data_IF_453582415699
#
_entry.id   IF_453582415699
#
_cell.length_a   1.000
_cell.length_b   1.000
_cell.length_c   1.000
_cell.angle_alpha   90.00
_cell.angle_beta   90.00
_cell.angle_gamma   90.00
#
_symmetry.space_group_name_H-M   'P 1'
#
loop_
_entity.id
_entity.type
_entity.pdbx_description
1 polymer ?
#
# COMPACT_ATOMS: atom_id res chain seq x y z
N UNK A 1 -9.51 13.49 16.62
CA UNK A 1 -10.74 13.99 16.39
C UNK A 1 -10.90 14.39 15.09
N UNK A 2 -11.59 13.97 13.54
CA UNK A 2 -11.72 15.01 12.14
C UNK A 2 -13.24 15.51 12.63
N UNK A 3 -12.42 16.91 12.13
CA UNK A 3 -14.03 18.13 12.32
C UNK A 3 -13.85 18.92 10.65
N UNK A 4 -15.14 19.15 9.81
CA UNK A 4 -15.33 19.86 8.56
C UNK A 4 -16.07 21.18 9.04
N UNK A 5 -15.87 21.82 8.11
CA UNK A 5 -16.77 23.49 8.36
C UNK A 5 -16.98 23.25 6.51
N UNK A 6 -17.02 22.73 5.68
CA UNK A 6 -17.50 22.88 4.38
C UNK A 6 -18.80 23.87 4.45
N UNK A 7 -20.13 22.91 5.23
CA UNK A 7 -21.28 24.17 5.05
C UNK A 7 -21.48 25.65 4.85
N UNK A 8 -19.59 26.51 5.40
CA UNK A 8 -19.46 27.66 5.37
C UNK A 8 -18.25 28.01 4.51
N UNK A 9 -18.32 26.82 3.50
CA UNK A 9 -17.07 27.56 2.38
C UNK A 9 -15.96 27.04 3.06
N UNK A 10 -15.28 26.44 4.15
CA UNK A 10 -14.13 26.62 4.79
C UNK A 10 -13.58 25.06 4.11
N UNK A 11 -12.93 25.04 3.52
CA UNK A 11 -12.52 23.17 3.34
C UNK A 11 -11.13 22.78 3.91
N UNK A 12 -10.72 23.11 4.88
CA UNK A 12 -9.29 23.19 5.47
C UNK A 12 -9.45 21.66 6.05
N UNK A 13 -8.21 21.09 6.06
CA UNK A 13 -8.61 20.23 7.06
C UNK A 13 -8.50 19.97 8.83
N UNK A 14 -9.78 20.12 9.45
CA UNK A 14 -9.50 20.09 11.23
C UNK A 14 -8.88 18.76 11.57
N UNK A 15 -7.65 18.74 11.85
CA UNK A 15 -7.68 17.16 12.47
C UNK A 15 -6.79 17.22 13.82
N UNK A 16 -7.54 16.86 14.62
CA UNK A 16 -6.63 16.90 16.17
C UNK A 16 -6.76 16.05 17.21
N UNK A 17 -5.36 15.82 17.86
CA UNK A 17 -4.71 15.26 18.76
C UNK A 17 -4.67 15.78 20.27
N UNK A 18 -5.28 14.58 21.13
CA UNK A 18 -5.45 15.22 22.81
C UNK A 18 -4.31 13.91 23.10
N UNK A 19 -3.55 14.13 24.20
CA UNK A 19 -2.85 13.13 25.24
C UNK A 19 -3.11 13.16 26.96
N UNK A 20 -4.13 14.47 26.74
CA UNK A 20 -4.59 14.41 28.25
C UNK A 20 -6.25 14.65 28.51
N UNK A 21 -6.77 13.89 27.80
CA UNK A 21 -7.69 13.66 28.11
C UNK A 21 -8.83 15.12 27.61
N UNK A 22 -8.53 15.72 26.08
CA UNK A 22 -9.11 17.05 25.91
C UNK A 22 -8.89 18.40 26.46
N UNK A 23 -8.05 18.30 27.48
CA UNK A 23 -7.33 19.69 27.86
C UNK A 23 -6.68 20.54 26.86
N UNK A 24 -5.78 20.21 26.09
CA UNK A 24 -4.84 20.60 25.44
C UNK A 24 -5.39 19.66 23.70
N UNK A 25 -5.07 20.29 22.72
CA UNK A 25 -5.66 19.83 21.47
C UNK A 25 -3.93 20.59 20.28
N UNK A 26 -3.57 19.64 19.38
CA UNK A 26 -2.59 19.31 18.83
C UNK A 26 -3.04 19.05 17.67
N UNK A 27 -2.86 20.25 16.46
CA UNK A 27 -3.06 20.03 14.74
C UNK A 27 -2.14 18.90 14.80
N UNK A 28 -2.64 17.73 13.45
CA UNK A 28 -2.01 16.87 13.02
C UNK A 28 -2.41 16.77 11.95
N UNK A 29 -2.24 17.98 10.92
CA UNK A 29 -2.57 18.18 9.20
C UNK A 29 -1.16 18.39 8.81
N UNK A 30 0.19 17.69 9.20
CA UNK A 30 1.11 17.97 8.38
C UNK A 30 1.32 16.66 7.23
N UNK A 31 1.64 17.22 6.29
CA UNK A 31 1.50 16.35 4.64
C UNK A 31 -0.01 15.97 4.14
N UNK A 32 -0.91 16.89 4.94
CA UNK A 32 -2.23 16.87 4.29
C UNK A 32 -2.29 18.20 3.52
N UNK A 33 -3.21 18.11 1.91
CA UNK A 33 -3.00 19.41 1.32
C UNK A 33 -4.09 20.42 1.79
N UNK A 34 -3.93 21.94 1.63
CA UNK A 34 -4.27 22.93 2.29
C UNK A 34 -5.94 22.86 2.17
N UNK A 35 -6.97 22.43 1.21
CA UNK A 35 -8.21 22.26 0.70
C UNK A 35 -8.97 20.71 1.02
N UNK A 36 -8.37 19.69 1.69
CA UNK A 36 -8.79 18.72 2.27
C UNK A 36 -9.37 18.63 3.31
N UNK A 37 -11.09 18.01 2.88
CA UNK A 37 -11.86 17.85 4.02
C UNK A 37 -11.00 16.17 4.25
N UNK A 38 -11.77 16.09 5.74
CA UNK A 38 -11.62 15.01 6.50
C UNK A 38 -12.90 14.30 6.93
N UNK A 39 -13.00 13.63 6.85
CA UNK A 39 -14.27 12.45 7.36
C UNK A 39 -14.05 11.76 8.31
N UNK A 40 -13.08 10.57 8.14
CA UNK A 40 -12.86 9.74 9.34
C UNK A 40 -11.70 9.33 9.63
N UNK A 41 -11.09 9.28 10.44
CA UNK A 41 -9.97 9.23 11.28
C UNK A 41 -10.20 7.63 12.12
N UNK A 42 -9.34 6.48 11.62
CA UNK A 42 -9.20 5.20 12.45
C UNK A 42 -7.45 4.85 12.94
N UNK A 43 -7.57 4.45 14.22
CA UNK A 43 -6.31 4.08 14.42
C UNK A 43 -6.50 2.06 14.55
N UNK A 44 -5.18 1.82 13.99
CA UNK A 44 -5.18 0.36 14.00
C UNK A 44 -5.10 -0.31 15.57
N UNK A 45 -5.73 -1.00 15.96
CA UNK A 45 -5.80 -2.23 16.91
C UNK A 45 -4.80 -2.44 17.86
N UNK A 46 -3.69 -2.48 17.30
CA UNK A 46 -2.38 -3.41 17.76
C UNK A 46 -1.15 -2.27 17.57
N UNK A 47 -0.93 -0.89 16.92
CA UNK A 47 0.22 -0.35 16.55
C UNK A 47 -0.71 1.02 16.36
N UNK A 48 -0.62 1.46 17.56
CA UNK A 48 -0.91 3.09 18.04
C UNK A 48 -0.53 4.11 17.26
N UNK A 49 0.34 3.99 16.58
CA UNK A 49 1.28 4.31 15.43
C UNK A 49 0.87 4.29 14.37
N UNK A 50 0.18 3.79 14.32
CA UNK A 50 -0.60 3.07 12.52
C UNK A 50 -1.88 4.14 12.58
N UNK A 51 -2.32 5.29 11.60
CA UNK A 51 -3.33 5.57 11.45
C UNK A 51 -3.95 5.70 9.71
N UNK A 52 -4.90 5.81 9.97
CA UNK A 52 -5.54 5.97 8.73
C UNK A 52 -6.79 7.06 8.68
N UNK A 53 -6.68 7.65 7.43
CA UNK A 53 -7.37 9.36 7.49
C UNK A 53 -8.57 9.22 6.33
N UNK A 54 -10.03 9.07 6.31
CA UNK A 54 -10.58 9.15 5.25
C UNK A 54 -10.75 10.65 4.95
N UNK A 55 -10.51 11.12 3.63
CA UNK A 55 -10.72 12.30 3.07
C UNK A 55 -11.81 12.41 1.44
N UNK A 56 -11.78 13.34 1.19
CA UNK A 56 -12.85 14.06 0.17
C UNK A 56 -12.01 13.38 -1.47
N UNK A 57 -10.39 12.96 -1.19
CA UNK A 57 -9.78 13.13 -2.10
C UNK A 57 -8.92 11.73 -2.18
N UNK A 58 -9.35 10.99 -1.31
CA UNK A 58 -8.68 9.41 -0.86
C UNK A 58 -8.41 8.76 0.69
N UNK A 59 -7.86 8.28 1.04
CA UNK A 59 -6.91 7.76 1.68
C UNK A 59 -5.76 8.20 2.36
N UNK A 60 -5.48 9.07 3.19
CA UNK A 60 -4.10 9.19 3.62
C UNK A 60 -3.58 7.95 4.83
N UNK A 61 -2.60 7.32 5.51
CA UNK A 61 -2.02 6.87 6.07
C UNK A 61 -0.71 7.60 7.01
N UNK A 62 -0.48 7.42 8.63
CA UNK A 62 0.24 7.64 9.18
C UNK A 62 0.86 6.93 9.30
N UNK A 63 2.20 6.35 9.77
CA UNK A 63 2.86 5.69 10.72
C UNK A 63 3.36 6.22 11.93
N UNK A 64 3.50 7.58 12.68
CA UNK A 64 3.73 8.11 13.32
C UNK A 64 3.17 9.24 14.20
N UNK A 65 1.58 8.51 14.21
CA UNK A 65 0.39 8.80 15.45
C UNK A 65 0.24 10.45 14.41
N UNK A 66 0.20 10.74 13.21
CA UNK A 66 -0.25 12.05 12.90
C UNK A 66 0.95 12.65 12.68
N UNK A 67 1.47 12.64 12.78
CA UNK A 67 3.15 13.97 12.90
C UNK A 67 3.43 13.57 11.12
N UNK A 68 3.13 12.59 10.67
CA UNK A 68 3.19 13.15 8.88
C UNK A 68 2.04 12.43 8.46
N UNK A 69 1.86 12.67 7.35
CA UNK A 69 0.46 11.84 6.67
C UNK A 69 1.24 11.92 4.91
N UNK A 70 0.72 10.40 4.65
CA UNK A 70 1.31 10.04 3.42
C UNK A 70 -0.22 9.39 2.36
N UNK A 71 -0.15 9.65 1.11
CA UNK A 71 -1.26 9.59 0.13
C UNK A 71 -0.96 7.80 0.34
N UNK A 72 -2.13 7.46 0.37
CA UNK A 72 -2.87 6.11 0.02
C UNK A 72 -3.70 5.63 -0.97
N UNK A 73 -2.53 5.58 -2.44
CA UNK A 73 -3.60 5.69 -3.28
C UNK A 73 -3.59 4.46 -4.30
N UNK A 74 -2.89 3.26 -4.19
CA UNK A 74 -2.31 2.32 -4.97
C UNK A 74 -3.99 1.68 -4.91
N UNK A 75 -4.42 1.48 -6.20
CA UNK A 75 -5.91 0.40 -6.13
C UNK A 75 -7.00 1.59 -5.86
N UNK A 76 -6.94 2.58 -5.37
CA UNK A 76 -7.69 3.40 -4.76
C UNK A 76 -7.81 4.45 -5.83
N UNK A 77 -8.65 4.95 -6.73
CA UNK A 77 -9.01 6.04 -7.68
C UNK A 77 -9.60 7.59 -6.67
N UNK A 78 -9.12 8.73 -7.34
CA UNK A 78 -9.70 9.92 -6.53
C UNK A 78 -10.96 9.62 -6.39
N UNK A 79 -11.39 9.55 -5.33
CA UNK A 79 -13.17 9.34 -4.91
C UNK A 79 -12.99 9.79 -3.07
N UNK A 80 -14.19 10.71 -2.84
CA UNK A 80 -14.30 10.48 -1.48
C UNK A 80 -14.48 9.40 -0.43
N UNK A 81 -13.87 9.29 0.52
CA UNK A 81 -13.70 8.33 1.33
C UNK A 81 -14.88 8.77 2.49
N UNK A 82 -16.06 8.26 3.11
CA UNK A 82 -16.57 8.86 3.87
C UNK A 82 -16.87 8.16 5.13
N UNK A 83 -16.53 6.88 5.06
CA UNK A 83 -16.50 6.34 6.38
C UNK A 83 -15.00 4.93 6.23
N UNK A 84 -14.59 4.82 7.32
CA UNK A 84 -13.70 3.40 7.27
C UNK A 84 -13.78 2.82 8.41
N UNK A 85 -14.00 1.51 8.56
CA UNK A 85 -13.71 0.68 9.59
C UNK A 85 -12.77 -0.47 9.32
N UNK A 86 -11.73 -1.04 10.56
CA UNK A 86 -11.06 -2.03 10.68
C UNK A 86 -11.66 -3.36 11.30
N UNK A 87 -11.56 -4.36 10.13
CA UNK A 87 -12.20 -5.69 10.12
C UNK A 87 -11.04 -6.50 11.14
N UNK A 88 -10.62 -6.18 12.68
CA UNK A 88 -9.69 -6.73 13.45
C UNK A 88 -9.04 -8.45 13.27
N UNK A 89 -9.96 -9.48 13.00
CA UNK A 89 -9.78 -10.64 12.62
C UNK A 89 -8.95 -10.79 11.26
N UNK A 90 -9.26 -10.42 10.39
CA UNK A 90 -8.43 -10.29 9.23
C UNK A 90 -7.32 -9.62 8.86
N UNK A 91 -7.29 -8.23 9.62
CA UNK A 91 -6.66 -7.43 9.66
C UNK A 91 -7.00 -6.25 8.53
N UNK A 92 -8.44 -6.26 8.07
CA UNK A 92 -8.92 -5.97 6.73
C UNK A 92 -9.23 -4.39 7.35
N UNK A 93 -9.11 -3.32 6.19
CA UNK A 93 -9.44 -1.81 6.07
C UNK A 93 -10.66 -1.91 4.91
N UNK A 94 -11.75 -1.56 5.29
CA UNK A 94 -12.81 -1.05 4.67
C UNK A 94 -13.05 0.41 4.66
N UNK A 95 -13.40 0.74 3.21
CA UNK A 95 -13.48 1.84 2.70
C UNK A 95 -15.06 1.89 2.19
N UNK A 96 -15.83 2.63 3.00
CA UNK A 96 -17.16 3.17 2.16
C UNK A 96 -16.90 4.74 1.56
N UNK A 97 -17.13 4.27 0.53
CA UNK A 97 -16.97 5.49 -0.65
C UNK A 97 -18.15 6.27 -1.41
N UNK A 98 -17.85 7.68 -1.55
CA UNK A 98 -19.31 8.18 -2.13
C UNK A 98 -19.11 8.07 -3.51
N UNK A 99 -20.32 6.85 -4.07
CA UNK A 99 -21.15 7.26 -5.30
C UNK A 99 -20.06 5.31 -5.84
N UNK A 100 -19.22 4.65 -5.54
CA UNK A 100 -18.36 3.44 -6.00
C UNK A 100 -18.26 2.35 -4.81
N UNK A 101 -19.75 2.34 -3.80
CA UNK A 101 -19.56 1.23 -3.31
C UNK A 101 -18.43 1.20 -2.56
N UNK A 102 -17.88 0.08 -1.92
CA UNK A 102 -17.11 -0.46 -0.98
C UNK A 102 -15.82 -0.87 -1.29
N UNK A 103 -14.47 -0.33 -0.88
CA UNK A 103 -12.97 -0.91 -1.33
C UNK A 103 -12.82 -1.40 0.00
N UNK A 104 -11.91 -2.74 -0.32
CA UNK A 104 -11.86 -3.62 0.78
C UNK A 104 -9.83 -3.88 0.60
N UNK A 105 -8.71 -3.28 1.50
CA UNK A 105 -7.64 -3.68 1.73
C UNK A 105 -7.70 -4.57 2.36
N UNK A 106 -7.26 -6.34 1.74
CA UNK A 106 -6.91 -6.92 2.60
C UNK A 106 -5.61 -7.33 3.22
N UNK A 107 -5.44 -7.74 4.27
CA UNK A 107 -4.51 -7.89 5.27
C UNK A 107 -3.25 -6.49 5.44
N UNK A 108 -3.74 -5.30 5.86
CA UNK A 108 -2.77 -4.20 5.83
C UNK A 108 -1.79 -4.63 7.38
N UNK A 109 -1.69 -5.67 7.74
CA UNK A 109 -0.46 -5.96 8.62
C UNK A 109 1.06 -5.53 8.60
N UNK A 110 1.18 -5.55 7.25
CA UNK A 110 2.61 -5.21 7.09
C UNK A 110 2.97 -4.05 7.47
N UNK A 111 1.90 -3.06 7.16
CA UNK A 111 2.03 -1.17 7.27
C UNK A 111 2.53 -1.16 8.95
N UNK A 112 2.11 -1.90 9.63
CA UNK A 112 2.87 -2.06 11.53
C UNK A 112 4.14 -2.45 10.86
N UNK A 113 5.07 -3.11 10.21
CA UNK A 113 6.57 -3.05 10.59
C UNK A 113 7.72 -1.48 9.74
N UNK A 114 6.68 -0.86 8.78
CA UNK A 114 6.84 0.08 8.37
C UNK A 114 6.96 1.06 9.54
N UNK A 115 8.33 1.86 9.12
CA UNK A 115 9.31 2.94 10.17
C UNK A 115 10.30 3.73 8.83
N UNK A 116 10.35 4.94 9.13
CA UNK A 116 11.78 5.67 8.03
C UNK A 116 12.83 5.27 8.37
N UNK A 117 12.87 4.49 9.81
CA UNK A 117 14.41 3.40 9.62
C UNK A 117 14.29 2.25 8.81
N UNK A 118 13.01 1.49 9.24
CA UNK A 118 12.83 0.44 8.13
C UNK A 118 13.30 0.17 6.88
N UNK A 119 12.50 1.46 6.53
CA UNK A 119 12.43 1.75 4.50
C UNK A 119 13.92 1.86 4.20
N UNK A 120 15.21 2.37 4.95
CA UNK A 120 16.49 2.62 4.91
C UNK A 120 17.16 1.34 4.38
N UNK A 121 16.65 0.10 4.96
CA UNK A 121 16.86 -0.91 5.15
C UNK A 121 17.11 -1.50 3.58
N UNK A 122 17.74 -2.28 2.65
CA UNK A 122 17.95 -2.97 1.46
C UNK A 122 16.74 -3.75 1.08
N UNK A 123 16.16 -4.16 2.07
CA UNK A 123 15.34 -5.29 1.97
C UNK A 123 14.41 -5.11 3.15
N UNK A 124 13.00 -5.43 3.29
CA UNK A 124 12.12 -6.26 4.35
C UNK A 124 11.56 -7.66 3.77
N UNK A 125 11.45 -8.27 4.66
CA UNK A 125 10.41 -9.72 4.65
C UNK A 125 9.74 -9.23 6.05
N UNK A 126 8.08 -9.03 5.23
CA UNK A 126 7.44 -8.79 6.42
C UNK A 126 6.53 -10.21 7.16
N UNK A 127 6.25 -10.33 8.52
CA UNK A 127 5.82 -11.49 8.77
C UNK A 127 4.55 -11.95 8.30
N UNK A 128 4.54 -13.06 7.57
CA UNK A 128 3.19 -13.53 7.08
C UNK A 128 2.29 -13.90 8.04
N UNK A 129 0.62 -13.81 7.87
CA UNK A 129 0.00 -14.25 8.81
C UNK A 129 -0.48 -15.50 8.35
N UNK A 130 -0.82 -15.98 9.80
CA UNK A 130 -1.47 -17.70 9.44
C UNK A 130 -2.12 -17.62 8.28
N UNK A 131 -1.71 -18.68 7.37
CA UNK A 131 -2.89 -19.34 6.22
C UNK A 131 -3.39 -20.42 6.82
N UNK A 132 -4.64 -20.54 6.52
CA UNK A 132 -5.86 -21.19 6.58
C UNK A 132 -5.51 -22.13 5.59
N UNK A 133 -5.41 -23.53 5.92
CA UNK A 133 -5.78 -24.84 5.10
C UNK A 133 -7.08 -25.09 4.99
N UNK A 134 -7.57 -25.15 3.64
CA UNK A 134 -9.05 -25.53 3.56
C UNK A 134 -9.48 -26.33 2.25
N UNK A 135 -10.35 -27.19 2.15
CA UNK A 135 -10.52 -27.26 0.52
C UNK A 135 -12.17 -26.44 0.32
N UNK A 136 -11.49 -25.61 -0.71
CA UNK A 136 -12.62 -25.17 -1.61
C UNK A 136 -13.45 -25.96 -2.15
N UNK A 137 -14.82 -25.15 -1.33
CA UNK A 137 -15.93 -25.85 -2.08
C UNK A 137 -16.37 -25.63 -3.67
N UNK A 138 -16.41 -26.74 -3.88
CA UNK A 138 -16.28 -27.01 -5.81
C UNK A 138 -17.95 -27.20 -6.13
N UNK A 139 -18.62 -25.81 -5.94
CA UNK A 139 -19.93 -26.31 -5.86
C UNK A 139 -20.68 -25.06 -6.73
N UNK A 140 -21.52 -25.83 -7.71
CA UNK A 140 -22.12 -24.83 -8.37
C UNK A 140 -22.77 -23.25 -7.92
N UNK A 141 -22.06 -22.51 -8.38
CA UNK A 141 -22.81 -21.00 -7.69
C UNK A 141 -24.26 -21.17 -8.60
N UNK A 142 -25.26 -21.05 -7.95
CA UNK A 142 -26.78 -20.85 -8.76
C UNK A 142 -26.51 -18.71 -8.76
N UNK A 143 -26.24 -18.73 -10.43
CA UNK A 143 -26.75 -17.45 -10.45
C UNK A 143 -27.74 -16.21 -10.33
N UNK A 144 -26.82 -15.57 -9.57
CA UNK A 144 -27.59 -14.96 -9.02
C UNK A 144 -28.30 -13.49 -9.56
N UNK A 145 -27.56 -13.40 -10.92
CA UNK A 145 -28.09 -12.47 -12.08
C UNK A 145 -27.04 -11.40 -12.25
N UNK A 146 -26.79 -10.68 -13.53
CA UNK A 146 -26.01 -10.02 -14.06
C UNK A 146 -25.77 -8.45 -13.86
N UNK A 147 -26.82 -8.65 -12.63
CA UNK A 147 -26.38 -7.19 -11.91
C UNK A 147 -26.01 -7.58 -10.47
N UNK A 148 -25.38 -8.74 -9.90
CA UNK A 148 -25.06 -8.95 -9.03
C UNK A 148 -23.36 -8.83 -9.04
N UNK A 149 -22.48 -7.83 -8.07
CA UNK A 149 -21.27 -8.30 -8.11
C UNK A 149 -20.93 -8.78 -7.05
N UNK A 150 -19.86 -9.85 -8.17
CA UNK A 150 -18.68 -10.59 -7.43
C UNK A 150 -17.28 -9.81 -7.50
N UNK A 151 -16.83 -10.64 -6.46
CA UNK A 151 -15.29 -10.32 -6.15
C UNK A 151 -14.13 -11.81 -5.88
N UNK A 152 -13.35 -11.46 -6.71
CA UNK A 152 -12.32 -13.06 -6.48
C UNK A 152 -12.00 -13.27 -4.88
N UNK A 153 -11.86 -14.52 -4.55
CA UNK A 153 -11.46 -14.58 -3.35
C UNK A 153 -9.82 -14.49 -3.55
N UNK A 154 -9.56 -14.12 -1.89
CA UNK A 154 -7.97 -13.58 -2.37
C UNK A 154 -7.55 -15.34 -2.57
N UNK A 155 -6.17 -15.01 -2.84
CA UNK A 155 -4.99 -16.29 -3.26
C UNK A 155 -5.55 -17.26 -2.35
N UNK A 156 -5.36 -18.86 -2.83
CA UNK A 156 -5.31 -19.67 -1.51
C UNK A 156 -3.61 -19.62 -1.35
N UNK A 157 -3.23 -19.97 0.47
CA UNK A 157 -1.90 -19.95 1.17
C UNK A 157 -1.30 -18.60 1.97
N UNK A 158 -0.11 -18.66 1.86
CA UNK A 158 0.25 -17.70 3.06
C UNK A 158 0.84 -16.66 2.15
N UNK A 159 0.46 -14.92 1.86
CA UNK A 159 0.57 -14.36 1.42
C UNK A 159 2.34 -14.02 2.14
N UNK A 160 3.23 -13.67 0.95
CA UNK A 160 4.84 -13.25 1.41
C UNK A 160 4.39 -12.06 0.90
N UNK A 161 4.97 -11.12 1.85
CA UNK A 161 5.28 -9.78 1.49
C UNK A 161 6.58 -9.41 1.95
N UNK A 162 6.89 -8.72 0.74
CA UNK A 162 8.43 -7.97 1.09
C UNK A 162 8.55 -6.57 0.73
N UNK A 163 9.28 -5.70 0.53
CA UNK A 163 9.91 -4.47 0.45
C UNK A 163 11.14 -4.67 -0.08
N UNK A 164 11.53 -4.00 -1.04
CA UNK A 164 12.82 -3.65 -1.72
C UNK A 164 13.13 -1.86 -1.62
N UNK A 165 14.02 -1.39 -1.16
CA UNK A 165 14.66 0.03 -1.05
C UNK A 165 14.66 0.36 -2.67
N UNK A 166 15.54 -0.08 -3.55
CA UNK A 166 15.99 0.34 -5.23
C UNK A 166 15.22 -0.47 -5.88
N UNK A 167 14.29 -0.49 -6.73
CA UNK A 167 13.92 -0.96 -7.98
C UNK A 167 15.01 -1.25 -8.75
N UNK A 168 15.52 -2.28 -9.07
CA UNK A 168 16.04 -2.87 -10.15
C UNK A 168 16.12 -2.04 -11.67
N UNK A 169 16.69 -1.41 -11.75
CA UNK A 169 16.91 -0.91 -13.46
C UNK A 169 17.86 -1.61 -14.07
N UNK A 170 17.22 -2.36 -15.35
CA UNK A 170 18.26 -2.95 -16.11
C UNK A 170 19.30 -1.82 -17.08
N UNK A 171 20.70 -2.40 -17.35
CA UNK A 171 21.25 -1.45 -18.28
C UNK A 171 21.31 -0.69 -19.58
N UNK A 172 19.98 -1.78 -20.35
CA UNK A 172 18.94 -1.19 -21.63
C UNK A 172 18.15 0.20 -20.82
N UNK A 173 17.21 -0.22 -19.63
CA UNK A 173 16.20 0.60 -19.27
C UNK A 173 16.97 2.18 -18.98
N UNK A 174 18.77 2.09 -18.20
CA UNK A 174 19.51 2.89 -17.72
C UNK A 174 19.68 4.14 -19.21
N UNK A 175 20.14 2.90 -20.29
CA UNK A 175 20.40 3.84 -21.71
C UNK A 175 19.11 4.78 -21.89
N UNK A 176 18.17 3.45 -22.47
CA UNK A 176 16.78 3.98 -22.43
C UNK A 176 16.48 6.20 -21.75
N UNK A 177 16.80 5.57 -20.64
CA UNK A 177 16.29 7.30 -19.83
C UNK A 177 17.46 8.11 -19.94
N UNK A 178 18.44 7.61 -20.39
CA UNK A 178 19.65 8.85 -20.55
C UNK A 178 19.75 9.32 -21.71
N UNK A 179 18.88 8.42 -22.75
CA UNK A 179 18.80 8.67 -24.06
C UNK A 179 17.63 9.57 -24.25
N UNK A 180 16.50 9.30 -23.76
CA UNK A 180 15.06 10.07 -23.35
C UNK A 180 15.52 11.64 -23.21
N UNK A 181 16.39 11.63 -22.12
CA UNK A 181 16.73 12.96 -21.72
C UNK A 181 17.75 14.19 -22.78
N UNK A 182 18.28 13.56 -24.05
CA UNK A 182 18.77 14.36 -25.04
C UNK A 182 17.69 15.55 -25.74
N UNK A 183 18.06 16.50 -25.86
CA UNK A 183 16.80 17.31 -26.34
C UNK A 183 17.08 17.14 -28.11
N UNK A 184 18.24 16.76 -28.35
CA UNK A 184 18.31 17.44 -30.09
C UNK A 184 17.66 16.05 -30.80
N UNK A 185 17.16 15.18 -30.31
CA UNK A 185 17.38 13.82 -30.94
C UNK A 185 18.43 12.60 -31.76
N UNK A 186 19.30 13.25 -31.64
CA UNK A 186 20.76 12.43 -32.18
C UNK A 186 21.43 11.83 -30.43
N UNK A 187 20.97 10.56 -31.08
CA UNK A 187 20.80 9.57 -29.92
C UNK A 187 22.17 8.89 -30.79
N UNK A 188 23.41 8.83 -29.93
CA UNK A 188 24.85 8.10 -30.55
C UNK A 188 24.49 6.44 -29.93
N UNK A 189 24.84 5.90 -30.86
CA UNK A 189 24.90 4.56 -31.28
C UNK A 189 25.72 3.86 -29.92
N UNK A 190 25.22 3.30 -28.72
CA UNK A 190 25.38 3.10 -27.88
C UNK A 190 26.93 1.81 -28.41
N UNK A 191 26.91 1.39 -29.16
CA UNK A 191 27.96 0.44 -29.70
C UNK A 191 27.40 -1.22 -29.51
N UNK A 192 27.80 -2.32 -30.13
CA UNK A 192 27.32 -3.99 -30.60
C UNK A 192 27.79 -3.99 -29.14
N UNK A 193 28.96 -4.04 -28.42
CA UNK A 193 29.35 -4.95 -27.03
C UNK A 193 28.47 -4.32 -25.89
N UNK A 194 28.12 -3.33 -26.26
CA UNK A 194 27.14 -2.54 -25.11
C UNK A 194 25.57 -3.07 -25.21
N UNK A 195 25.00 -3.26 -26.39
CA UNK A 195 24.11 -3.98 -26.40
C UNK A 195 24.40 -5.48 -26.18
N UNK A 196 24.94 -6.11 -26.56
CA UNK A 196 25.18 -7.84 -26.22
C UNK A 196 25.42 -7.96 -25.13
N UNK A 197 25.41 -6.71 -24.07
CA UNK A 197 25.85 -7.12 -22.74
C UNK A 197 24.26 -6.46 -22.28
N UNK A 198 23.55 -5.90 -22.42
CA UNK A 198 22.37 -5.46 -22.18
C UNK A 198 21.36 -6.48 -22.77
N UNK A 199 21.59 -7.21 -23.62
CA UNK A 199 20.56 -8.80 -24.04
C UNK A 199 21.29 -9.72 -23.17
N UNK A 200 22.63 -9.74 -22.42
CA UNK A 200 22.77 -11.34 -21.76
C UNK A 200 22.48 -10.79 -20.44
N UNK A 201 21.86 -9.64 -20.02
CA UNK A 201 21.99 -9.10 -18.74
C UNK A 201 20.60 -10.08 -17.90
N UNK A 202 21.00 -10.88 -17.03
CA UNK A 202 20.24 -12.02 -16.22
C UNK A 202 19.21 -10.71 -15.47
N UNK A 203 18.00 -11.02 -15.57
CA UNK A 203 16.83 -10.26 -14.54
C UNK A 203 16.79 -10.67 -13.18
N UNK A 204 17.20 -9.66 -12.37
CA UNK A 204 16.99 -9.70 -10.87
C UNK A 204 15.82 -10.37 -10.61
N UNK A 205 16.21 -10.48 -9.58
CA UNK A 205 14.91 -11.91 -8.70
C UNK A 205 15.13 -12.33 -7.37
N UNK A 206 13.72 -11.95 -6.77
CA UNK A 206 13.20 -12.00 -5.42
C UNK A 206 13.55 -13.09 -5.02
N UNK A 207 14.66 -13.62 -3.87
CA UNK A 207 14.55 -15.32 -3.89
C UNK A 207 13.69 -15.55 -2.31
N UNK A 208 12.73 -15.80 -2.26
CA UNK A 208 11.91 -16.21 -0.82
C UNK A 208 12.48 -18.27 -0.83
N UNK A 209 13.30 -17.93 0.66
CA UNK A 209 13.97 -19.49 0.85
C UNK A 209 12.95 -19.62 1.75
N UNK A 210 12.04 -20.66 1.64
CA UNK A 210 11.50 -21.19 2.98
C UNK A 210 12.28 -22.52 3.73
N UNK A 211 12.28 -22.29 5.00
CA UNK A 211 12.73 -23.07 5.99
C UNK A 211 12.02 -24.26 6.84
N UNK A 212 12.51 -25.09 7.08
CA UNK A 212 11.70 -25.88 8.77
C UNK A 212 12.46 -25.34 9.29
N UNK A 213 11.63 -26.27 11.14
CA UNK A 213 12.13 -25.47 12.01
C UNK A 213 13.85 -26.06 12.63
N UNK A 214 14.63 -27.18 11.97
CA UNK A 214 15.76 -27.84 11.38
C UNK A 214 16.63 -26.68 10.75
N UNK A 215 16.07 -26.05 9.85
CA UNK A 215 17.19 -24.81 9.17
C UNK A 215 17.18 -25.45 7.87
N UNK A 216 16.14 -26.85 7.62
CA UNK A 216 16.15 -26.92 6.34
C UNK A 216 15.59 -26.96 5.23
N UNK A 217 15.89 -26.59 3.53
CA UNK A 217 15.16 -25.85 3.22
C UNK A 217 14.07 -26.73 2.26
N UNK A 218 12.99 -26.25 2.71
CA UNK A 218 11.32 -26.72 2.38
C UNK A 218 11.10 -26.35 0.61
N UNK A 219 11.21 -25.26 0.74
CA UNK A 219 11.03 -24.86 -0.61
C UNK A 219 11.71 -23.68 -0.91
N UNK A 220 11.26 -23.13 -2.71
CA UNK A 220 12.37 -21.41 -3.00
C UNK A 220 11.03 -21.29 -4.14
N UNK A 221 10.98 -19.96 -3.54
CA UNK A 221 9.88 -18.91 -4.37
C UNK A 221 10.72 -18.05 -4.82
N UNK A 222 10.55 -17.83 -6.45
CA UNK A 222 11.16 -17.03 -7.02
C UNK A 222 10.41 -15.97 -7.94
N UNK A 223 10.82 -14.31 -7.51
CA UNK A 223 9.76 -13.16 -8.21
C UNK A 223 10.78 -12.33 -9.02
N UNK A 224 10.51 -11.99 -10.34
CA UNK A 224 11.21 -11.22 -11.07
C UNK A 224 10.98 -9.93 -10.59
N UNK A 225 12.34 -8.86 -10.38
CA UNK A 225 12.10 -8.04 -9.94
C UNK A 225 11.66 -6.41 -11.14
#
# INVERSE_FOLDING_TARGET
>A
MALDNHKFGDYSPYLYKTTNGGVKWKSITNGLPKNTLVWRLVQDHINPNLLFLATEYGVYVSLDQGDKWHKFSTGLPTISVRDMAIQKRENDLVLATFGRSFYILDDYSALRAISEESLEKEGILFQPRTALQYEPLIGGTSSQGASFFTSKNPEYGALIRFYIKDAFTSSKEKRLKREGLLKDGNVPFPGWTALDNEMLETTNEAVVVIRNSEGQIVDQLTKPL
#
